data_IF_091300224207
#
_entry.id   IF_091300224207
#
_cell.length_a   1.000
_cell.length_b   1.000
_cell.length_c   1.000
_cell.angle_alpha   90.00
_cell.angle_beta   90.00
_cell.angle_gamma   90.00
#
_symmetry.space_group_name_H-M   'P 1'
#
loop_
_entity.id
_entity.type
_entity.pdbx_description
1 polymer ?
#
# COMPACT_ATOMS: atom_id res chain seq x y z
N UNK A 1 -15.91 24.10 14.91
CA UNK A 1 -15.89 23.04 14.08
C UNK A 1 -14.40 22.37 14.51
N UNK A 2 -14.45 21.36 14.82
CA UNK A 2 -12.95 20.42 15.39
C UNK A 2 -12.66 19.78 14.08
N UNK A 3 -11.66 20.56 13.23
CA UNK A 3 -11.12 19.45 12.34
C UNK A 3 -10.86 17.97 12.51
N UNK A 4 -11.79 17.39 12.47
CA UNK A 4 -10.94 15.91 12.78
C UNK A 4 -9.30 15.36 12.31
N UNK A 5 -8.52 15.69 13.20
CA UNK A 5 -7.24 15.13 13.44
C UNK A 5 -6.96 13.74 12.79
N UNK A 6 -6.23 13.48 11.27
CA UNK A 6 -5.88 12.47 10.96
C UNK A 6 -4.74 12.04 11.62
N UNK A 7 -5.46 10.97 12.23
CA UNK A 7 -3.69 10.31 12.94
C UNK A 7 -3.39 8.93 12.54
N UNK A 8 -2.27 8.74 12.29
CA UNK A 8 -1.44 7.99 11.76
C UNK A 8 -1.29 6.68 12.98
N UNK A 9 -1.32 5.62 13.25
CA UNK A 9 -1.35 4.22 14.27
C UNK A 9 -0.80 3.22 13.75
N UNK A 10 -0.23 2.49 14.58
CA UNK A 10 -0.08 1.11 14.41
C UNK A 10 -1.31 0.29 14.46
N UNK A 11 -1.99 -0.43 13.61
CA UNK A 11 -3.46 -0.84 13.52
C UNK A 11 -3.30 -2.16 15.18
N UNK A 12 -3.64 -2.05 15.98
CA UNK A 12 -3.90 -2.99 16.93
C UNK A 12 -5.21 -3.50 17.68
N UNK A 13 -5.70 -4.29 18.20
CA UNK A 13 -7.21 -4.53 18.85
C UNK A 13 -7.81 -3.55 19.95
N UNK A 14 -6.95 -2.43 20.42
CA UNK A 14 -7.23 -1.20 20.84
C UNK A 14 -8.07 -0.30 20.19
N UNK A 15 -7.46 -0.03 19.08
CA UNK A 15 -7.76 1.03 17.90
C UNK A 15 -8.48 0.59 16.56
N UNK A 16 -8.29 -0.70 16.47
CA UNK A 16 -8.91 -1.62 15.37
C UNK A 16 -9.86 -2.58 15.36
N UNK A 17 -11.50 -2.88 14.88
CA UNK A 17 -12.10 -4.19 14.63
C UNK A 17 -12.68 -4.33 13.41
N UNK A 18 -13.19 -5.43 13.47
CA UNK A 18 -13.78 -5.82 12.26
C UNK A 18 -14.58 -4.99 11.60
N UNK A 19 -15.35 -3.97 11.28
CA UNK A 19 -16.31 -3.11 11.41
C UNK A 19 -15.38 -1.70 10.75
N UNK A 20 -14.21 -1.74 11.16
CA UNK A 20 -13.27 -0.02 10.63
C UNK A 20 -13.06 0.23 9.55
N UNK A 21 -13.01 -0.61 8.85
CA UNK A 21 -12.73 -0.54 7.11
C UNK A 21 -14.25 -0.82 6.48
N UNK A 22 -15.69 -0.24 7.23
CA UNK A 22 -17.10 -0.74 6.77
C UNK A 22 -16.94 0.44 5.76
N UNK A 23 -16.77 1.80 6.14
CA UNK A 23 -16.91 2.78 5.29
C UNK A 23 -15.45 3.24 4.46
N UNK A 24 -14.61 2.25 4.28
CA UNK A 24 -13.51 2.19 3.46
C UNK A 24 -13.83 2.57 1.72
N UNK A 25 -13.72 3.12 1.28
CA UNK A 25 -13.97 3.02 -0.31
C UNK A 25 -12.67 2.80 -1.34
N UNK A 26 -12.96 1.60 -1.40
CA UNK A 26 -11.33 1.01 -2.33
C UNK A 26 -11.57 1.55 -4.16
N UNK A 27 -12.67 2.08 -4.47
CA UNK A 27 -12.94 2.40 -5.84
C UNK A 27 -11.61 2.85 -6.02
N UNK A 28 -11.42 2.53 -7.43
CA UNK A 28 -10.35 3.09 -8.22
C UNK A 28 -10.69 2.54 -9.51
N UNK A 29 -10.90 3.86 -10.42
CA UNK A 29 -11.08 3.60 -12.01
C UNK A 29 -9.68 3.75 -12.94
N UNK A 30 -9.03 3.02 -13.17
CA UNK A 30 -8.20 2.59 -14.11
C UNK A 30 -8.48 3.12 -15.84
N UNK A 31 -7.21 3.67 -16.33
CA UNK A 31 -7.58 4.16 -17.83
C UNK A 31 -6.12 3.43 -18.49
N UNK A 32 -5.18 3.80 -17.89
CA UNK A 32 -3.55 3.19 -18.40
C UNK A 32 -2.90 2.54 -17.35
N UNK A 33 -2.59 1.57 -17.77
CA UNK A 33 -1.12 0.47 -17.29
C UNK A 33 0.44 0.85 -17.40
N UNK A 34 0.84 0.66 -16.77
CA UNK A 34 2.33 0.85 -17.03
C UNK A 34 3.22 -0.51 -17.31
N UNK A 35 3.89 -0.78 -18.37
CA UNK A 35 4.34 -2.46 -18.68
C UNK A 35 5.56 -2.23 -18.63
N UNK A 36 6.76 -2.91 -18.49
CA UNK A 36 8.38 -2.95 -18.39
C UNK A 36 8.86 -3.38 -19.68
N UNK A 37 9.04 -2.95 -20.82
CA UNK A 37 9.00 -3.59 -22.03
C UNK A 37 10.54 -3.17 -22.26
N UNK A 38 11.96 -4.38 -22.87
CA UNK A 38 12.90 -4.03 -22.50
C UNK A 38 13.59 -3.15 -21.95
N UNK A 39 13.08 -3.16 -20.31
CA UNK A 39 13.79 -2.59 -18.95
C UNK A 39 13.18 -1.03 -19.10
N UNK A 40 12.46 -1.02 -19.89
CA UNK A 40 11.54 0.91 -20.04
C UNK A 40 10.22 0.70 -19.43
N UNK A 41 10.03 1.86 -18.84
CA UNK A 41 7.93 2.35 -18.81
C UNK A 41 7.62 2.01 -20.08
N UNK A 42 6.33 1.70 -20.32
CA UNK A 42 5.39 1.71 -21.76
C UNK A 42 4.17 1.79 -21.09
N UNK A 43 3.50 3.20 -21.55
CA UNK A 43 2.55 2.95 -21.21
C UNK A 43 1.47 2.74 -22.12
N UNK A 44 0.35 1.65 -21.75
CA UNK A 44 -0.47 0.72 -22.18
C UNK A 44 -1.98 1.76 -21.54
N UNK A 45 -2.93 1.76 -22.82
CA UNK A 45 -4.15 1.88 -22.66
C UNK A 45 -5.08 0.21 -22.10
N UNK A 46 -5.52 0.05 -20.97
CA UNK A 46 -6.54 -0.75 -20.18
C UNK A 46 -6.99 -0.25 -19.90
N UNK A 47 -8.37 -0.30 -19.98
CA UNK A 47 -9.06 0.67 -19.01
C UNK A 47 -10.17 -0.78 -18.03
N UNK A 48 -10.28 -0.53 -16.58
CA UNK A 48 -10.97 -1.56 -15.92
C UNK A 48 -11.00 -0.70 -14.14
N UNK A 49 -11.86 -0.97 -13.59
CA UNK A 49 -12.47 -0.57 -12.19
C UNK A 49 -12.25 -1.52 -11.31
N UNK A 50 -11.51 -1.35 -9.81
CA UNK A 50 -12.01 -1.95 -9.32
C UNK A 50 -12.28 -1.08 -7.79
N UNK A 51 -13.34 -1.72 -6.98
CA UNK A 51 -13.59 -2.00 -6.02
C UNK A 51 -14.04 -3.10 -4.79
N UNK A 52 -14.25 -2.77 -3.31
CA UNK A 52 -14.23 -3.72 -2.26
C UNK A 52 -15.75 -3.83 -2.06
N UNK A 53 -16.64 -5.00 -2.28
CA UNK A 53 -17.87 -5.21 -1.03
C UNK A 53 -17.56 -5.18 0.41
N UNK A 54 -18.56 -5.36 1.08
CA UNK A 54 -18.28 -5.08 2.24
C UNK A 54 -17.58 -6.16 3.08
N UNK A 55 -18.19 -7.08 2.39
CA UNK A 55 -17.28 -8.77 2.81
C UNK A 55 -15.49 -8.32 2.39
N UNK A 56 -15.49 -8.08 1.10
CA UNK A 56 -13.74 -7.53 0.96
C UNK A 56 -13.70 -7.22 1.57
N UNK A 57 -14.03 -5.84 2.29
CA UNK A 57 -13.36 -4.52 3.23
C UNK A 57 -13.32 -5.48 5.10
N UNK A 58 -14.33 -6.09 5.32
CA UNK A 58 -14.23 -7.06 6.53
C UNK A 58 -13.30 -8.37 6.44
N UNK A 59 -13.11 -8.98 5.60
CA UNK A 59 -11.67 -10.00 5.21
C UNK A 59 -10.56 -9.15 5.12
N UNK A 60 -10.08 -8.22 4.60
CA UNK A 60 -9.39 -7.03 4.61
C UNK A 60 -8.91 -6.72 6.07
N UNK A 61 -10.15 -6.81 6.72
CA UNK A 61 -10.34 -6.24 8.55
C UNK A 61 -9.31 -7.14 9.19
N UNK A 62 -10.47 -8.50 8.89
CA UNK A 62 -9.82 -9.94 9.59
C UNK A 62 -8.43 -10.20 9.49
N UNK A 63 -7.72 -9.80 8.20
CA UNK A 63 -6.15 -10.30 7.57
C UNK A 63 -5.54 -9.04 8.72
N UNK A 64 -5.85 -7.55 8.92
CA UNK A 64 -5.08 -6.59 9.72
C UNK A 64 -5.27 -7.13 10.89
N UNK A 65 -6.45 -7.81 11.95
CA UNK A 65 -6.34 -8.43 13.08
C UNK A 65 -5.97 -9.59 13.33
N UNK A 66 -5.50 -10.02 11.91
CA UNK A 66 -4.83 -11.60 12.50
C UNK A 66 -3.38 -11.45 13.21
N UNK A 67 -2.84 -10.36 13.23
CA UNK A 67 -1.42 -10.10 13.30
C UNK A 67 -0.11 -11.02 12.81
N UNK A 68 -0.55 -11.06 11.77
CA UNK A 68 0.31 -11.76 10.79
C UNK A 68 1.04 -10.66 9.72
N UNK A 69 0.92 -9.22 9.38
CA UNK A 69 1.48 -8.25 9.52
C UNK A 69 1.52 -7.19 10.63
N UNK A 70 2.64 -6.63 9.51
CA UNK A 70 2.57 -5.19 10.67
C UNK A 70 2.06 -3.95 9.60
N UNK A 71 0.73 -3.63 10.30
CA UNK A 71 -0.16 -2.63 10.10
C UNK A 71 -0.26 -1.29 10.68
N UNK A 72 -0.10 -0.40 9.51
CA UNK A 72 -0.36 1.39 10.36
C UNK A 72 -1.89 1.70 9.23
N UNK A 73 -2.46 2.43 10.31
CA UNK A 73 -3.70 2.76 9.39
C UNK A 73 -3.91 4.27 9.63
N UNK A 74 -4.09 5.01 8.97
CA UNK A 74 -4.64 6.52 9.11
C UNK A 74 -6.00 6.59 9.61
N UNK A 75 -6.32 7.09 10.59
CA UNK A 75 -7.38 7.13 11.15
C UNK A 75 -8.27 8.51 11.36
N UNK A 76 -9.53 8.95 10.54
CA UNK A 76 -10.35 9.97 10.99
C UNK A 76 -11.36 9.44 11.81
N UNK A 77 -11.07 9.91 13.22
CA UNK A 77 -12.09 9.67 14.14
C UNK A 77 -12.05 7.83 14.17
N UNK A 78 -12.50 7.11 14.43
CA UNK A 78 -13.00 5.51 14.16
C UNK A 78 -12.56 4.86 13.05
N UNK A 79 -13.03 5.53 11.94
CA UNK A 79 -12.47 5.37 10.90
C UNK A 79 -10.99 5.00 10.15
N UNK A 80 -11.33 3.88 9.49
CA UNK A 80 -9.97 3.94 8.94
C UNK A 80 -10.19 4.33 7.16
N UNK A 81 -8.93 5.16 7.18
CA UNK A 81 -9.00 6.07 5.67
C UNK A 81 -7.83 5.83 5.24
N UNK A 82 -6.85 4.87 5.45
CA UNK A 82 -5.75 4.45 4.54
C UNK A 82 -5.07 3.25 5.31
N UNK A 83 -4.55 2.65 5.03
CA UNK A 83 -3.52 1.28 5.47
C UNK A 83 -2.98 1.37 4.71
N UNK A 84 -1.69 0.58 5.30
CA UNK A 84 -0.72 -0.08 4.60
C UNK A 84 0.19 -1.29 5.61
N UNK A 85 0.10 -2.06 4.92
CA UNK A 85 0.96 -3.38 5.65
C UNK A 85 1.87 -4.20 5.21
N UNK A 86 2.97 -4.57 6.11
CA UNK A 86 3.90 -4.99 5.66
C UNK A 86 4.16 -6.57 6.46
N UNK A 87 5.08 -7.31 5.39
CA UNK A 87 5.55 -8.34 5.85
C UNK A 87 6.45 -8.58 7.08
N UNK A 88 6.53 -9.19 8.20
CA UNK A 88 7.17 -8.74 9.78
C UNK A 88 8.75 -9.62 9.54
N UNK A 89 9.01 -10.36 8.10
CA UNK A 89 10.18 -10.76 7.83
C UNK A 89 10.92 -10.00 6.77
N UNK A 90 12.17 -9.72 6.64
CA UNK A 90 13.02 -9.43 5.75
C UNK A 90 13.24 -10.30 4.70
N UNK A 91 13.49 -10.00 3.40
CA UNK A 91 13.71 -10.56 2.41
C UNK A 91 14.97 -9.73 2.46
N UNK A 92 16.55 -10.38 2.55
CA UNK A 92 17.39 -9.68 2.85
C UNK A 92 17.90 -8.63 3.39
N UNK A 93 17.79 -7.43 2.84
CA UNK A 93 17.72 -6.37 3.78
C UNK A 93 16.09 -5.28 3.46
N UNK A 94 15.30 -5.99 2.91
CA UNK A 94 14.36 -4.97 2.47
C UNK A 94 13.12 -5.91 2.92
N UNK A 95 12.14 -4.67 3.39
CA UNK A 95 10.80 -4.76 4.38
C UNK A 95 9.95 -4.34 3.35
N UNK A 96 8.82 -5.79 3.50
CA UNK A 96 7.94 -6.00 1.67
C UNK A 96 6.71 -5.40 2.33
N UNK A 97 6.36 -4.34 1.42
CA UNK A 97 5.00 -3.30 1.49
C UNK A 97 4.21 -4.57 0.86
N UNK A 98 2.91 -5.72 1.75
CA UNK A 98 1.97 -6.15 1.61
C UNK A 98 0.77 -5.55 0.53
N UNK A 99 0.39 -4.90 1.84
CA UNK A 99 -0.94 -4.05 0.97
C UNK A 99 -0.67 -2.68 1.34
N UNK A 100 -1.43 -1.46 0.23
CA UNK A 100 -1.23 -0.14 0.55
C UNK A 100 -2.58 0.45 0.24
N UNK A 101 -3.46 0.85 0.59
CA UNK A 101 -4.65 1.55 -0.45
C UNK A 101 -5.16 3.10 1.00
N UNK A 102 -5.80 4.03 -0.06
CA UNK A 102 -5.98 4.81 0.67
C UNK A 102 -7.62 5.29 0.12
N UNK A 103 -8.23 5.67 1.23
CA UNK A 103 -9.91 5.93 0.82
C UNK A 103 -9.91 6.55 -0.56
N UNK A 104 -10.82 6.53 -1.59
CA UNK A 104 -11.33 7.68 -2.34
C UNK A 104 -11.13 8.67 -2.56
N UNK A 105 -11.90 9.25 -1.07
CA UNK A 105 -12.61 10.81 -0.93
C UNK A 105 -11.25 11.51 -0.10
N UNK A 106 -10.23 10.43 0.45
CA UNK A 106 -8.91 10.66 1.05
C UNK A 106 -7.81 10.54 0.37
N UNK A 107 -8.29 10.64 -1.06
CA UNK A 107 -6.66 10.55 -1.80
C UNK A 107 -6.40 11.89 -2.46
N UNK A 108 -5.07 12.23 -2.31
CA UNK A 108 -4.71 13.54 -3.25
C UNK A 108 -4.50 14.61 -1.83
N UNK A 109 -4.31 13.66 -0.76
CA UNK A 109 -4.64 14.97 1.03
C UNK A 109 -3.68 14.58 1.38
N UNK A 110 -2.48 13.62 0.69
CA UNK A 110 -1.15 13.73 1.67
C UNK A 110 -1.11 12.39 2.49
N UNK A 111 -2.06 11.85 2.93
CA UNK A 111 -2.27 10.66 3.10
C UNK A 111 -1.20 9.72 3.19
N UNK A 112 -1.55 8.79 2.11
CA UNK A 112 -0.43 8.07 1.29
C UNK A 112 0.60 8.22 1.51
N UNK A 113 1.20 9.63 1.00
CA UNK A 113 2.57 10.06 1.68
C UNK A 113 3.19 10.07 3.39
N UNK A 114 2.70 10.44 4.17
CA UNK A 114 2.33 10.24 5.23
C UNK A 114 2.64 8.31 5.84
N UNK A 115 1.79 7.58 4.82
CA UNK A 115 1.74 6.49 5.21
C UNK A 115 3.16 5.53 5.13
N UNK A 116 3.71 6.04 3.72
CA UNK A 116 5.11 5.41 3.58
C UNK A 116 6.44 6.19 4.15
N UNK A 117 5.91 7.51 4.58
CA UNK A 117 6.94 8.14 5.36
C UNK A 117 6.99 7.57 7.05
N UNK A 118 5.64 6.91 7.71
CA UNK A 118 5.94 6.35 8.79
C UNK A 118 6.34 4.56 8.78
N UNK A 119 6.13 4.15 7.55
CA UNK A 119 6.61 3.01 7.45
C UNK A 119 8.15 3.05 6.74
N UNK A 120 8.68 3.62 6.36
CA UNK A 120 9.99 3.95 6.17
C UNK A 120 11.00 4.48 7.15
N UNK A 121 9.99 5.18 8.22
CA UNK A 121 10.93 5.55 9.93
C UNK A 121 10.88 4.05 10.27
N UNK A 122 10.10 3.30 10.79
CA UNK A 122 9.53 2.28 11.53
C UNK A 122 10.75 1.05 10.62
N UNK A 123 10.92 0.63 9.32
CA UNK A 123 11.44 0.25 8.62
C UNK A 123 13.35 0.29 9.01
N UNK A 124 13.56 1.37 8.87
CA UNK A 124 14.78 1.77 9.93
C UNK A 124 15.17 1.28 11.14
N UNK A 125 14.19 1.71 12.16
CA UNK A 125 14.25 1.22 13.42
C UNK A 125 14.29 -0.52 13.15
N UNK A 126 13.74 -1.33 12.55
CA UNK A 126 13.38 -2.97 12.01
C UNK A 126 14.94 -2.75 11.63
N UNK A 127 15.59 -2.45 11.11
CA UNK A 127 16.91 -2.86 10.26
C UNK A 127 17.00 -2.87 9.05
N UNK A 128 15.92 -2.88 8.59
CA UNK A 128 15.61 -2.88 7.02
C UNK A 128 16.58 -1.57 6.54
N UNK A 129 17.34 -1.56 5.12
CA UNK A 129 18.20 -0.83 4.60
C UNK A 129 16.77 -0.50 3.05
N UNK A 130 16.01 -1.04 2.70
CA UNK A 130 15.15 -0.54 1.83
C UNK A 130 13.53 -1.12 1.63
N UNK A 131 12.24 -0.17 1.96
CA UNK A 131 11.54 -0.59 1.53
C UNK A 131 11.00 -1.53 -0.58
N UNK A 132 10.47 -2.60 -0.17
CA UNK A 132 10.01 -3.47 -1.64
C UNK A 132 8.86 -3.56 -1.63
N UNK A 133 8.24 -3.26 -2.71
CA UNK A 133 6.72 -3.25 -3.20
C UNK A 133 6.40 -4.12 -4.52
N UNK A 134 5.71 -5.37 -4.86
CA UNK A 134 5.42 -6.00 -5.89
C UNK A 134 4.11 -4.73 -5.96
N UNK A 135 3.99 -3.90 -7.06
CA UNK A 135 2.59 -2.94 -7.44
C UNK A 135 2.45 -3.21 -8.55
N UNK A 136 0.46 -3.34 -8.17
CA UNK A 136 -0.20 -3.06 -9.40
C UNK A 136 -0.20 -1.71 -10.29
N UNK A 137 -0.27 -2.62 -11.78
CA UNK A 137 0.73 -1.90 -12.74
C UNK A 137 -0.25 -0.60 -13.34
N UNK A 138 -1.60 -0.10 -12.38
CA UNK A 138 -2.36 1.21 -12.67
C UNK A 138 -1.26 2.21 -12.63
N UNK A 139 -1.35 3.49 -13.72
CA UNK A 139 -0.77 4.70 -13.87
C UNK A 139 -0.48 5.20 -12.29
N UNK A 140 -1.72 5.40 -11.89
CA UNK A 140 -1.38 6.16 -10.61
C UNK A 140 -0.76 5.50 -10.19
N UNK A 141 -0.79 4.56 -9.22
CA UNK A 141 -0.15 3.71 -8.70
C UNK A 141 1.29 3.66 -8.28
N UNK A 142 2.04 3.68 -9.87
CA UNK A 142 3.90 3.41 -10.28
C UNK A 142 3.73 4.96 -10.46
N UNK A 143 3.41 5.88 -10.77
CA UNK A 143 3.53 7.29 -10.30
C UNK A 143 3.41 7.87 -8.87
N UNK A 144 2.45 7.64 -8.36
CA UNK A 144 2.79 7.49 -6.82
C UNK A 144 4.26 6.96 -5.80
N UNK A 145 4.17 5.81 -6.78
CA UNK A 145 5.24 5.42 -5.88
C UNK A 145 6.92 5.69 -6.77
N UNK A 146 6.89 6.15 -7.76
CA UNK A 146 8.09 6.97 -8.50
C UNK A 146 8.34 8.46 -7.54
N UNK A 147 6.83 8.57 -7.16
CA UNK A 147 6.94 10.27 -6.45
C UNK A 147 7.48 9.92 -4.95
N UNK A 148 7.44 9.16 -4.68
CA UNK A 148 8.07 8.42 -3.10
C UNK A 148 9.21 7.93 -3.34
N UNK A 149 10.17 8.11 -4.15
CA UNK A 149 11.10 7.70 -4.54
C UNK A 149 11.90 5.99 -4.87
N UNK A 150 10.72 5.13 -4.95
CA UNK A 150 10.72 4.19 -5.64
C UNK A 150 11.03 3.99 -7.03
N UNK A 151 11.78 2.78 -7.38
CA UNK A 151 12.81 2.71 -8.53
C UNK A 151 12.18 1.12 -9.41
N UNK A 152 12.37 0.78 -10.24
CA UNK A 152 12.49 -0.35 -10.86
C UNK A 152 13.41 -1.18 -9.71
N UNK A 153 13.38 -2.27 -9.41
CA UNK A 153 14.25 -3.15 -8.49
C UNK A 153 14.96 -3.67 -9.10
N UNK A 154 16.31 -3.99 -9.08
CA UNK A 154 17.46 -4.69 -9.86
C UNK A 154 17.27 -6.01 -9.66
N UNK A 155 17.09 -6.66 -8.77
CA UNK A 155 16.91 -8.17 -8.33
C UNK A 155 15.45 -8.19 -7.64
N UNK A 156 14.76 -8.67 -8.58
CA UNK A 156 13.18 -8.57 -7.68
C UNK A 156 13.15 -10.23 -7.62
N UNK A 157 12.27 -10.06 -6.70
CA UNK A 157 12.26 -11.59 -5.36
C UNK A 157 10.94 -12.40 -6.95
N UNK A 158 11.71 -13.75 -6.88
CA UNK A 158 10.96 -14.14 -8.14
C UNK A 158 9.72 -14.71 -7.70
N UNK A 159 9.24 -14.70 -6.26
CA UNK A 159 7.90 -15.47 -6.00
C UNK A 159 6.60 -14.76 -6.32
N UNK A 160 7.19 -12.71 -6.55
CA UNK A 160 6.47 -11.98 -6.77
C UNK A 160 6.11 -11.46 -8.37
N UNK A 161 7.40 -11.83 -8.65
CA UNK A 161 7.39 -11.95 -10.44
C UNK A 161 6.56 -12.73 -11.34
N UNK A 162 6.44 -14.24 -10.73
CA UNK A 162 5.64 -15.45 -11.03
C UNK A 162 4.35 -15.33 -10.94
N UNK A 163 3.69 -15.06 -9.56
CA UNK A 163 2.64 -15.05 -8.97
C UNK A 163 1.77 -13.69 -9.57
N UNK A 164 2.67 -12.58 -9.77
CA UNK A 164 1.90 -11.50 -10.10
C UNK A 164 2.70 -10.93 -11.24
N UNK A 165 2.55 -11.51 -12.29
CA UNK A 165 3.06 -10.94 -13.46
C UNK A 165 3.65 -10.21 -14.33
N UNK A 166 2.04 -9.45 -13.92
CA UNK A 166 1.87 -7.43 -14.58
C UNK A 166 2.04 -6.36 -13.24
N UNK A 167 2.76 -6.93 -12.41
CA UNK A 167 2.92 -6.26 -10.97
C UNK A 167 4.55 -5.83 -11.45
N UNK A 168 4.57 -4.79 -11.28
CA UNK A 168 5.91 -3.43 -11.26
C UNK A 168 6.57 -4.31 -10.01
N UNK A 169 7.69 -4.57 -10.34
CA UNK A 169 8.84 -4.78 -9.16
C UNK A 169 9.41 -3.57 -8.30
N UNK A 170 9.12 -2.89 -7.57
CA UNK A 170 9.58 -1.58 -7.29
C UNK A 170 10.35 -1.37 -5.59
N UNK A 171 11.24 -0.95 -5.53
CA UNK A 171 12.18 -0.55 -3.92
C UNK A 171 12.96 0.86 -3.88
N UNK A 172 12.87 0.90 -2.47
CA UNK A 172 12.98 2.71 -2.54
C UNK A 172 14.08 2.36 -1.02
N UNK A 173 15.19 2.51 -1.37
CA UNK A 173 16.53 2.67 -0.64
C UNK A 173 16.18 4.18 1.08
N UNK A 174 16.02 3.40 1.59
CA UNK A 174 15.69 3.96 3.17
C UNK A 174 17.15 5.38 3.54
#
# INVERSE_FOLDING_TARGET
MTENMIEIKQADRNNFCETSMDSFDRFQEVQNVWRIENGRFVLHFQPFTETWSLEQRRKKAGEILSGRYITFCAFEGDAVIGEIMLIPELNEDRLIIYSFHVSREFRRCGIGRRLVETVADYARGYGASALYASCCSAEETIDFYKAMGFRLSEHPIPFYVEDESFDIQMECRL
#
